data_IF_326344423020
#
_entry.id   IF_326344423020
#
_cell.length_a   1.000
_cell.length_b   1.000
_cell.length_c   1.000
_cell.angle_alpha   90.00
_cell.angle_beta   90.00
_cell.angle_gamma   90.00
#
_symmetry.space_group_name_H-M   'P 1'
#
loop_
_entity.id
_entity.type
_entity.pdbx_description
1 polymer ?
#
# COMPACT_ATOMS: atom_id res chain seq x y z
N UNK A 1 9.68 4.48 -2.32
CA UNK A 1 9.00 4.47 -3.91
C UNK A 1 10.42 5.52 -4.44
N UNK A 2 10.59 6.30 -3.75
CA UNK A 2 11.53 7.81 -4.29
C UNK A 2 12.67 7.22 -5.50
N UNK A 3 13.34 6.35 -5.52
CA UNK A 3 14.43 5.53 -6.20
C UNK A 3 13.87 5.00 -7.24
N UNK A 4 12.78 4.01 -7.15
CA UNK A 4 12.00 3.48 -8.52
C UNK A 4 11.64 4.66 -8.98
N UNK A 5 10.74 5.70 -8.64
CA UNK A 5 10.69 6.76 -9.86
C UNK A 5 11.29 7.49 -10.14
N UNK A 6 12.76 7.43 -9.37
CA UNK A 6 13.76 8.12 -10.53
C UNK A 6 14.79 7.11 -11.59
N UNK A 7 14.27 6.12 -10.99
CA UNK A 7 14.63 5.14 -12.52
C UNK A 7 13.25 4.72 -13.37
N UNK A 8 12.36 5.91 -13.60
CA UNK A 8 11.25 5.79 -14.19
C UNK A 8 10.14 5.05 -14.29
N UNK A 9 10.11 4.04 -13.00
CA UNK A 9 8.57 3.97 -12.36
C UNK A 9 7.51 4.43 -12.35
N UNK A 10 6.32 4.39 -12.57
CA UNK A 10 5.43 5.12 -11.71
C UNK A 10 4.88 4.58 -10.69
N UNK A 11 4.47 5.64 -10.14
CA UNK A 11 3.41 5.62 -8.60
C UNK A 11 2.17 5.08 -8.81
N UNK A 12 1.51 4.15 -8.77
CA UNK A 12 0.10 3.54 -8.69
C UNK A 12 -0.56 3.53 -7.82
N UNK A 13 -0.14 3.48 -6.65
CA UNK A 13 -0.61 3.77 -5.25
C UNK A 13 0.52 4.55 -4.39
N UNK A 14 0.42 5.45 -3.82
CA UNK A 14 1.19 5.98 -2.80
C UNK A 14 1.36 5.53 -1.52
N UNK A 15 2.76 5.57 -1.68
CA UNK A 15 3.22 4.85 0.39
C UNK A 15 2.14 5.49 1.17
N UNK A 16 0.98 4.67 1.76
CA UNK A 16 0.20 5.32 3.19
C UNK A 16 -0.16 4.51 4.04
N UNK A 17 -0.67 4.88 5.27
CA UNK A 17 -0.48 3.42 6.15
C UNK A 17 -1.92 3.21 5.87
N UNK A 18 -2.01 1.87 6.14
CA UNK A 18 -3.15 1.08 5.82
C UNK A 18 -3.45 0.60 7.00
N UNK A 19 -5.01 0.35 6.67
CA UNK A 19 -6.14 0.13 8.34
C UNK A 19 -5.62 -1.58 8.15
N UNK A 20 -5.15 -2.40 7.29
CA UNK A 20 -4.27 -3.40 7.85
C UNK A 20 -2.81 -3.43 9.03
N UNK A 21 -2.55 -2.28 9.00
CA UNK A 21 -1.31 -2.19 10.09
C UNK A 21 0.21 -1.80 8.67
N UNK A 22 -0.28 -1.80 8.04
CA UNK A 22 1.04 -2.10 6.81
C UNK A 22 1.50 -0.39 6.17
N UNK A 23 2.60 0.13 6.60
CA UNK A 23 2.58 1.25 5.71
C UNK A 23 3.11 0.90 4.18
N UNK A 24 2.31 0.93 3.26
CA UNK A 24 2.12 0.25 1.91
C UNK A 24 1.90 0.78 0.81
N UNK A 25 2.18 0.51 -0.72
CA UNK A 25 2.23 1.70 -2.40
C UNK A 25 2.58 0.49 -3.17
N UNK A 26 2.37 1.08 -4.42
CA UNK A 26 2.47 0.40 -5.56
C UNK A 26 3.14 1.28 -6.57
N UNK A 27 3.97 0.78 -7.32
CA UNK A 27 4.46 1.23 -8.71
C UNK A 27 4.54 0.05 -9.70
N UNK A 28 4.42 0.63 -11.08
CA UNK A 28 4.41 -0.08 -12.28
C UNK A 28 5.59 0.49 -12.65
N UNK A 29 6.85 -0.24 -12.98
CA UNK A 29 8.51 -0.18 -14.03
C UNK A 29 7.80 0.10 -15.43
N UNK A 30 8.82 0.14 -15.56
CA UNK A 30 8.72 1.25 -17.34
C UNK A 30 8.52 -0.44 -18.33
N UNK A 31 8.95 -1.58 -17.66
CA UNK A 31 8.24 -3.15 -18.38
C UNK A 31 7.30 -3.28 -18.26
N UNK A 32 6.32 -2.76 -17.54
CA UNK A 32 4.83 -2.88 -17.17
C UNK A 32 4.44 -3.50 -16.03
N UNK A 33 5.51 -4.05 -15.28
CA UNK A 33 5.53 -4.85 -14.24
C UNK A 33 5.21 -4.19 -12.88
N UNK A 34 3.66 -4.52 -12.10
CA UNK A 34 3.15 -4.15 -10.94
C UNK A 34 4.12 -4.82 -9.92
N UNK A 35 5.06 -4.01 -9.08
CA UNK A 35 5.54 -4.28 -7.60
C UNK A 35 4.58 -3.42 -6.30
N UNK A 36 4.98 -4.10 -5.66
CA UNK A 36 3.96 -3.61 -4.18
C UNK A 36 5.44 -3.55 -3.08
N UNK A 37 5.04 -1.99 -2.51
CA UNK A 37 6.22 -2.49 -1.53
C UNK A 37 5.05 -2.40 -0.23
N UNK A 38 6.02 -3.12 1.25
CA UNK A 38 5.33 -2.86 2.55
C UNK A 38 5.85 -3.13 3.55
N UNK A 39 5.67 -1.91 4.30
CA UNK A 39 6.72 -2.45 5.67
C UNK A 39 5.71 -2.09 6.46
N UNK A 40 5.56 -3.16 7.89
CA UNK A 40 4.99 -3.70 9.07
C UNK A 40 4.96 -2.40 10.04
N UNK A 41 4.53 -1.93 10.16
CA UNK A 41 3.89 -0.61 11.34
C UNK A 41 3.57 -1.14 12.57
N UNK A 42 2.49 -2.08 12.67
CA UNK A 42 1.50 -2.25 13.80
C UNK A 42 0.61 -3.68 13.71
N UNK A 43 0.65 -4.60 14.78
CA UNK A 43 -0.13 -5.33 14.62
C UNK A 43 -1.83 -4.98 14.81
N UNK A 44 -2.59 -5.52 14.36
CA UNK A 44 -3.75 -5.51 13.84
C UNK A 44 -4.75 -6.74 14.20
N UNK A 45 -5.37 -6.74 15.31
CA UNK A 45 -6.13 -7.35 15.47
C UNK A 45 -7.70 -7.77 14.05
N UNK A 46 -7.70 -8.97 14.45
CA UNK A 46 -8.78 -9.37 13.51
C UNK A 46 -10.04 -8.72 13.16
N UNK A 47 -10.70 -8.56 14.86
CA UNK A 47 -11.99 -7.52 14.67
C UNK A 47 -11.36 -5.97 14.58
N UNK A 48 -10.35 -5.45 14.89
CA UNK A 48 -9.87 -3.89 14.32
C UNK A 48 -10.33 -3.86 12.38
N UNK A 49 -9.65 -5.07 12.29
CA UNK A 49 -9.19 -5.12 10.69
C UNK A 49 -10.79 -5.21 9.72
N UNK A 50 -11.71 -6.00 10.56
CA UNK A 50 -12.62 -6.32 9.63
C UNK A 50 -13.57 -5.22 10.17
N UNK A 51 -13.57 -4.31 11.14
CA UNK A 51 -14.22 -3.02 11.27
C UNK A 51 -14.05 -1.42 10.29
N UNK A 52 -12.56 -1.40 10.46
CA UNK A 52 -12.05 -0.64 9.79
C UNK A 52 -11.96 -0.90 7.78
N UNK A 53 -12.32 -1.98 7.65
CA UNK A 53 -12.42 -2.41 6.25
C UNK A 53 -13.47 -2.46 5.57
N UNK A 54 -15.06 -2.39 6.50
CA UNK A 54 -15.97 -2.08 6.45
C UNK A 54 -16.28 -0.60 6.31
N UNK A 55 -15.73 0.20 7.45
CA UNK A 55 -15.72 1.97 6.97
C UNK A 55 -15.30 2.19 5.98
N UNK A 56 -14.51 1.64 5.41
CA UNK A 56 -13.09 2.25 3.94
C UNK A 56 -14.25 1.85 2.67
N UNK A 57 -15.10 0.81 2.53
CA UNK A 57 -15.67 -0.40 1.93
C UNK A 57 -16.94 0.41 1.33
N UNK A 58 -17.86 0.78 2.71
CA UNK A 58 -18.91 0.97 2.89
C UNK A 58 -19.56 2.31 1.91
N UNK A 59 -18.83 2.51 1.23
CA UNK A 59 -19.19 3.72 -0.24
C UNK A 59 -19.84 3.26 -0.83
#
# INVERSE_FOLDING_TARGET
TQRAIKAGAKEVMPLQDMFWGDRYGKLEDPFGHCWSVATHKRNVSPDEMARAAREMFSG
#
